data_IF_915368243583
#
_entry.id   IF_915368243583
#
_cell.length_a   1.000
_cell.length_b   1.000
_cell.length_c   1.000
_cell.angle_alpha   90.00
_cell.angle_beta   90.00
_cell.angle_gamma   90.00
#
_symmetry.space_group_name_H-M   'P 1'
#
loop_
_entity.id
_entity.type
_entity.pdbx_description
1 polymer ?
#
# COMPACT_ATOMS: atom_id res chain seq x y z
N UNK A 1 -17.61 -74.18 -4.77
CA UNK A 1 -16.58 -74.61 -5.31
C UNK A 1 -15.53 -73.74 -5.69
N UNK A 2 -14.66 -73.24 -4.98
CA UNK A 2 -13.61 -73.19 -3.73
C UNK A 2 -12.88 -72.22 -3.60
N UNK A 3 -12.34 -71.71 -2.47
CA UNK A 3 -11.32 -71.18 -2.20
C UNK A 3 -10.21 -70.77 -2.71
N UNK A 4 -9.36 -69.76 -1.74
CA UNK A 4 -9.05 -68.88 -0.88
C UNK A 4 -7.62 -68.32 -0.88
N UNK A 5 -7.39 -67.30 -0.07
CA UNK A 5 -6.45 -66.28 0.04
C UNK A 5 -5.52 -66.00 -0.59
N UNK A 6 -4.57 -65.37 -0.45
CA UNK A 6 -4.50 -63.96 -0.12
C UNK A 6 -2.57 -63.43 -0.39
N UNK A 7 -2.43 -62.05 -0.41
CA UNK A 7 -1.12 -61.41 -0.31
C UNK A 7 -1.69 -59.69 -0.46
N UNK A 8 -1.32 -59.02 1.17
CA UNK A 8 -1.25 -57.39 0.17
C UNK A 8 0.22 -57.32 0.30
N UNK A 9 0.63 -56.33 -0.85
CA UNK A 9 1.90 -55.91 -0.83
C UNK A 9 1.57 -54.01 -1.47
N UNK A 10 2.03 -53.25 -0.27
CA UNK A 10 2.07 -51.61 -0.33
C UNK A 10 3.21 -51.51 -1.85
N UNK A 11 2.77 -50.50 -2.39
CA UNK A 11 3.87 -49.71 -3.07
C UNK A 11 3.12 -48.19 -3.32
N UNK A 12 3.84 -47.44 -2.58
CA UNK A 12 3.67 -45.48 -2.94
C UNK A 12 4.60 -45.21 -4.23
N UNK A 13 3.60 -44.16 -5.17
CA UNK A 13 4.58 -43.83 -6.37
C UNK A 13 6.02 -43.22 -5.97
N UNK A 14 6.65 -42.85 -6.51
CA UNK A 14 8.10 -42.55 -6.11
C UNK A 14 7.74 -41.44 -7.48
N UNK A 15 7.90 -39.99 -7.22
CA UNK A 15 8.15 -38.79 -8.08
C UNK A 15 9.86 -38.79 -8.25
N UNK A 16 9.96 -38.70 -9.36
CA UNK A 16 11.44 -38.10 -9.70
C UNK A 16 11.82 -36.50 -9.35
N UNK A 17 12.73 -36.72 -8.81
CA UNK A 17 13.78 -35.52 -8.23
C UNK A 17 14.62 -35.02 -9.88
N UNK A 18 14.42 -34.20 -10.49
CA UNK A 18 15.26 -33.66 -11.04
C UNK A 18 16.30 -32.73 -10.69
N UNK A 19 17.45 -32.58 -10.55
CA UNK A 19 18.73 -32.28 -10.24
C UNK A 19 19.61 -31.53 -11.57
N UNK A 20 19.39 -30.71 -12.05
CA UNK A 20 20.40 -29.74 -12.62
C UNK A 20 21.36 -30.17 -12.36
N UNK A 21 22.55 -30.14 -12.45
CA UNK A 21 23.95 -30.43 -12.91
C UNK A 21 25.19 -29.26 -13.73
N UNK A 22 25.38 -28.12 -12.78
CA UNK A 22 26.06 -27.28 -13.00
C UNK A 22 27.30 -27.51 -12.90
N UNK A 23 28.34 -27.75 -13.80
CA UNK A 23 30.09 -27.81 -13.80
C UNK A 23 30.89 -26.50 -14.13
N UNK A 24 31.05 -26.06 -13.32
CA UNK A 24 32.59 -25.12 -13.19
C UNK A 24 33.88 -25.62 -12.74
N UNK A 25 34.73 -25.78 -14.22
CA UNK A 25 35.87 -26.28 -13.79
C UNK A 25 37.30 -25.07 -13.25
N UNK A 26 37.49 -24.71 -12.17
CA UNK A 26 38.70 -24.30 -11.43
C UNK A 26 39.25 -25.58 -10.55
N UNK A 27 40.87 -25.51 -10.66
CA UNK A 27 41.76 -26.87 -10.56
C UNK A 27 41.79 -26.93 -9.47
N UNK A 28 41.75 -28.43 -8.97
CA UNK A 28 42.69 -29.23 -7.92
C UNK A 28 41.96 -29.26 -6.91
N UNK A 29 41.12 -30.35 -6.75
CA UNK A 29 40.39 -31.08 -5.75
C UNK A 29 38.56 -31.64 -5.86
N UNK A 30 38.40 -32.59 -6.07
CA UNK A 30 36.71 -32.84 -5.81
C UNK A 30 36.33 -32.80 -4.50
N UNK A 31 35.82 -32.27 -3.87
CA UNK A 31 34.95 -32.37 -2.96
C UNK A 31 33.45 -32.24 -3.09
N UNK A 32 32.84 -33.36 -3.18
CA UNK A 32 31.39 -33.61 -3.68
C UNK A 32 30.42 -32.59 -2.28
N UNK A 33 30.23 -31.81 -2.12
CA UNK A 33 29.60 -31.16 -1.49
C UNK A 33 27.71 -30.82 -1.62
N UNK A 34 27.06 -31.99 -1.84
CA UNK A 34 25.21 -32.24 -1.82
C UNK A 34 24.94 -31.36 -1.26
N UNK A 35 23.98 -29.88 -1.61
CA UNK A 35 23.15 -28.98 -0.88
C UNK A 35 22.07 -29.71 -1.02
N UNK A 36 21.39 -30.35 -0.61
CA UNK A 36 20.16 -30.95 -0.42
C UNK A 36 19.55 -29.73 0.46
N UNK A 37 18.21 -29.31 -0.63
CA UNK A 37 17.21 -28.03 0.03
C UNK A 37 16.20 -29.08 0.73
N UNK A 38 16.18 -29.35 1.67
CA UNK A 38 14.78 -30.34 2.50
C UNK A 38 14.27 -28.91 2.85
N UNK A 39 12.72 -28.50 2.51
CA UNK A 39 12.04 -27.30 3.23
C UNK A 39 11.68 -27.83 4.37
N UNK A 40 11.38 -28.68 5.08
CA UNK A 40 11.60 -29.08 6.42
C UNK A 40 12.41 -28.21 7.08
N UNK A 41 13.69 -28.16 7.12
CA UNK A 41 14.60 -27.98 7.69
C UNK A 41 14.46 -26.88 7.97
N UNK A 42 14.57 -25.39 7.23
CA UNK A 42 13.90 -24.44 7.08
C UNK A 42 12.90 -23.68 8.17
N UNK A 43 12.14 -24.29 8.02
CA UNK A 43 10.97 -23.97 8.89
C UNK A 43 11.07 -24.39 10.08
N UNK A 44 11.67 -25.39 10.83
CA UNK A 44 12.41 -25.25 11.69
C UNK A 44 13.38 -24.73 12.26
N UNK A 45 13.93 -24.25 11.77
CA UNK A 45 15.26 -23.36 12.16
C UNK A 45 15.06 -21.89 12.16
N UNK A 46 14.21 -21.20 11.23
CA UNK A 46 13.86 -19.86 11.48
C UNK A 46 12.27 -20.26 12.67
N UNK A 47 11.69 -20.76 13.22
CA UNK A 47 10.92 -21.15 14.45
C UNK A 47 12.02 -21.39 15.66
N UNK A 48 12.78 -22.06 15.41
CA UNK A 48 13.86 -22.09 16.51
C UNK A 48 15.05 -20.68 16.86
N UNK A 49 15.09 -20.02 15.73
CA UNK A 49 15.57 -19.05 15.80
C UNK A 49 14.52 -17.46 16.33
N UNK A 50 13.40 -17.63 15.89
CA UNK A 50 12.22 -16.69 16.66
C UNK A 50 11.84 -17.48 17.94
N UNK A 51 12.23 -18.18 18.83
CA UNK A 51 12.52 -18.96 19.74
C UNK A 51 13.59 -18.16 20.80
N UNK A 52 14.71 -18.12 19.69
CA UNK A 52 16.44 -18.20 20.72
C UNK A 52 16.22 -16.88 21.14
N UNK A 53 15.97 -16.01 20.48
CA UNK A 53 15.63 -14.03 20.34
C UNK A 53 14.33 -13.71 21.39
N UNK A 54 14.36 -13.98 22.94
CA UNK A 54 13.30 -13.47 23.66
C UNK A 54 13.07 -12.11 23.59
N UNK A 55 12.21 -11.47 22.41
CA UNK A 55 12.41 -10.47 22.67
C UNK A 55 12.33 -9.63 24.33
N UNK A 56 13.58 -8.88 24.36
CA UNK A 56 13.84 -8.14 25.61
C UNK A 56 12.91 -6.88 25.46
N UNK A 57 11.45 -7.29 26.19
CA UNK A 57 10.31 -6.18 26.49
C UNK A 57 10.54 -4.63 26.35
N UNK A 58 11.85 -4.18 26.17
CA UNK A 58 12.21 -2.63 25.58
C UNK A 58 12.36 -2.33 24.46
N UNK A 59 11.29 -2.83 23.36
CA UNK A 59 12.14 -2.70 22.30
C UNK A 59 11.56 -1.25 21.51
N UNK A 60 11.89 -0.35 21.27
CA UNK A 60 11.45 0.85 20.95
C UNK A 60 9.68 1.62 20.93
N UNK A 61 8.75 1.55 21.49
CA UNK A 61 7.93 2.21 21.34
C UNK A 61 8.06 3.97 21.58
N UNK A 62 7.61 4.41 20.90
CA UNK A 62 7.30 5.82 20.77
C UNK A 62 5.89 6.34 21.75
N UNK A 63 6.63 6.76 22.97
CA UNK A 63 5.34 7.40 23.95
C UNK A 63 4.60 8.64 22.80
N UNK A 64 3.04 8.40 22.94
CA UNK A 64 2.42 9.10 22.22
C UNK A 64 1.36 9.56 23.36
N UNK A 65 0.49 10.46 23.32
CA UNK A 65 -0.30 11.23 24.12
C UNK A 65 -1.62 9.39 24.31
N UNK A 66 -1.83 9.47 25.38
CA UNK A 66 -2.83 8.68 26.03
C UNK A 66 -4.35 8.94 25.30
N UNK A 67 -4.64 9.76 24.70
CA UNK A 67 -6.30 10.60 24.36
C UNK A 67 -6.15 9.86 23.06
N UNK A 68 -7.11 8.67 22.73
CA UNK A 68 -7.81 7.94 21.74
C UNK A 68 -8.88 9.11 21.22
N UNK A 69 -8.85 10.26 20.08
CA UNK A 69 -9.55 10.54 20.19
C UNK A 69 -11.26 10.16 19.40
N UNK A 70 -11.12 8.72 18.74
CA UNK A 70 -12.25 8.51 17.84
C UNK A 70 -13.63 8.00 18.91
N UNK A 71 -14.60 8.58 18.55
CA UNK A 71 -15.91 8.64 18.96
C UNK A 71 -17.09 7.57 18.64
N UNK A 72 -16.69 7.42 17.38
CA UNK A 72 -17.92 6.41 17.00
C UNK A 72 -16.98 5.64 15.45
N UNK A 73 -18.31 4.67 14.98
CA UNK A 73 -18.04 3.79 14.19
C UNK A 73 -19.26 4.09 13.03
N UNK A 74 -19.26 4.60 12.26
CA UNK A 74 -19.97 4.73 11.38
C UNK A 74 -20.51 3.65 9.96
N UNK A 75 -20.78 3.11 10.12
CA UNK A 75 -21.38 2.75 8.38
C UNK A 75 -21.91 3.25 7.48
N UNK A 76 -21.24 3.05 6.11
CA UNK A 76 -20.75 3.89 5.36
C UNK A 76 -22.25 3.78 4.19
N UNK A 77 -22.58 2.39 4.51
CA UNK A 77 -24.23 2.42 3.80
C UNK A 77 -25.69 2.57 4.45
N UNK A 78 -25.91 2.65 5.95
CA UNK A 78 -27.17 2.51 6.74
C UNK A 78 -27.11 3.66 7.27
N UNK A 79 -25.54 4.39 7.16
CA UNK A 79 -25.39 5.28 9.10
C UNK A 79 -25.52 4.87 10.36
N UNK A 80 -25.52 3.77 10.35
CA UNK A 80 -25.85 3.12 11.75
C UNK A 80 -24.59 3.49 12.44
N UNK A 81 -24.41 3.85 13.84
CA UNK A 81 -23.37 4.19 14.90
C UNK A 81 -23.13 3.21 15.53
N UNK A 82 -21.56 2.72 15.90
CA UNK A 82 -21.23 1.94 16.70
C UNK A 82 -20.55 2.38 17.99
N UNK A 83 -20.21 2.27 18.85
CA UNK A 83 -19.21 1.91 20.16
C UNK A 83 -18.19 1.79 19.12
N UNK A 84 -16.99 2.76 19.03
CA UNK A 84 -15.25 1.81 18.76
C UNK A 84 -14.86 0.79 19.73
N UNK A 85 -14.87 -0.21 19.02
CA UNK A 85 -14.11 -1.58 20.09
C UNK A 85 -13.17 -1.98 18.83
N UNK A 86 -12.64 -3.34 19.19
CA UNK A 86 -11.80 -3.47 18.54
C UNK A 86 -11.80 -4.95 17.89
N UNK A 87 -13.18 -5.16 17.84
CA UNK A 87 -13.52 -6.68 17.09
C UNK A 87 -14.57 -6.49 15.67
N UNK A 88 -15.00 -5.06 15.79
CA UNK A 88 -15.85 -4.64 14.81
C UNK A 88 -15.13 -3.66 13.54
N UNK A 89 -15.15 -4.69 12.80
CA UNK A 89 -14.75 -3.82 11.54
C UNK A 89 -16.03 -4.13 10.12
N UNK A 90 -16.69 -4.48 10.60
CA UNK A 90 -17.98 -4.22 8.88
C UNK A 90 -18.89 -4.20 9.90
N UNK A 91 -19.77 -3.18 9.30
CA UNK A 91 -21.67 -3.13 9.87
C UNK A 91 -22.28 -4.78 9.59
N UNK A 92 -22.77 -5.55 10.69
CA UNK A 92 -23.33 -7.30 10.70
C UNK A 92 -24.67 -7.06 10.07
N UNK A 93 -25.83 -5.83 9.36
CA UNK A 93 -26.58 -5.44 8.91
C UNK A 93 -26.40 -5.63 7.60
N UNK A 94 -25.02 -5.95 6.51
CA UNK A 94 -24.82 -6.00 5.15
C UNK A 94 -24.19 -7.19 5.10
N UNK A 95 -23.89 -7.98 4.10
CA UNK A 95 -23.41 -8.83 3.68
C UNK A 95 -22.11 -8.74 3.71
N UNK A 96 -21.56 -9.55 4.14
CA UNK A 96 -20.04 -9.81 3.60
C UNK A 96 -19.20 -8.71 4.18
N UNK A 97 -18.43 -7.78 3.40
CA UNK A 97 -18.18 -6.79 3.41
C UNK A 97 -18.31 -5.12 3.11
N UNK A 98 -19.77 -5.19 2.86
CA UNK A 98 -20.11 -4.13 2.12
C UNK A 98 -20.66 -3.24 3.00
N UNK A 99 -20.79 -3.23 4.54
CA UNK A 99 -21.60 -2.40 5.69
C UNK A 99 -19.70 -1.74 6.20
N UNK A 100 -18.34 -1.55 5.21
CA UNK A 100 -17.42 -0.75 5.90
C UNK A 100 -17.73 0.41 6.73
N UNK A 101 -17.33 0.65 8.09
CA UNK A 101 -17.01 1.32 8.64
C UNK A 101 -16.03 2.71 8.50
N UNK A 102 -16.52 4.14 9.16
CA UNK A 102 -15.89 5.36 8.95
C UNK A 102 -15.60 5.04 10.43
N UNK A 103 -14.12 6.02 10.75
CA UNK A 103 -14.09 6.29 12.36
C UNK A 103 -14.71 8.12 12.40
N UNK A 104 -15.05 7.99 12.92
CA UNK A 104 -15.49 9.36 13.51
C UNK A 104 -14.71 9.68 14.80
N UNK A 105 -14.61 11.09 14.79
CA UNK A 105 -13.42 11.49 15.86
C UNK A 105 -14.08 13.39 16.72
N UNK A 106 -13.72 12.93 17.74
CA UNK A 106 -13.56 14.66 17.96
C UNK A 106 -12.79 15.50 18.38
N UNK A 107 -12.42 16.22 17.02
CA UNK A 107 -11.24 16.92 17.03
C UNK A 107 -11.14 17.98 17.79
N UNK A 108 -11.66 18.50 18.60
CA UNK A 108 -12.11 20.01 19.24
C UNK A 108 -10.92 20.04 20.26
N UNK A 109 -10.57 18.75 20.83
CA UNK A 109 -9.34 18.49 22.11
C UNK A 109 -7.79 18.95 21.02
N UNK A 110 -8.00 18.66 20.06
CA UNK A 110 -6.69 18.09 18.91
C UNK A 110 -6.03 19.19 18.33
N UNK A 111 -7.10 20.59 18.41
CA UNK A 111 -6.66 21.73 17.30
C UNK A 111 -5.43 22.49 17.75
N UNK A 112 -5.49 22.70 19.29
CA UNK A 112 -4.71 23.72 19.85
C UNK A 112 -3.03 22.65 20.07
N UNK A 113 -2.81 21.72 19.81
CA UNK A 113 -2.06 20.96 19.44
C UNK A 113 -1.34 20.74 18.12
N UNK A 114 -2.09 21.05 17.26
CA UNK A 114 -1.64 21.13 15.48
C UNK A 114 -1.13 22.41 15.33
N UNK A 115 -2.30 23.27 15.71
CA UNK A 115 -1.68 25.10 15.63
C UNK A 115 -0.61 25.42 16.01
N UNK A 116 -0.35 25.14 17.20
CA UNK A 116 0.72 25.41 17.90
C UNK A 116 2.26 25.05 17.04
N UNK A 117 2.31 24.03 16.20
CA UNK A 117 3.31 23.44 15.65
C UNK A 117 3.18 23.72 14.26
N UNK A 118 2.72 24.33 14.18
CA UNK A 118 1.99 24.39 12.37
C UNK A 118 3.05 24.71 11.11
N UNK A 119 3.59 25.64 11.49
CA UNK A 119 4.98 25.93 11.09
C UNK A 119 6.45 24.63 11.40
N UNK A 120 6.45 24.12 11.88
CA UNK A 120 7.63 23.31 11.81
C UNK A 120 7.34 22.09 11.13
N UNK A 121 8.37 21.84 10.92
CA UNK A 121 9.02 20.49 10.24
C UNK A 121 8.12 19.12 10.81
N UNK A 122 7.61 18.77 10.09
CA UNK A 122 6.87 17.25 10.03
C UNK A 122 7.75 15.94 10.30
N UNK A 123 8.43 15.68 11.81
CA UNK A 123 9.30 14.37 11.49
C UNK A 123 8.52 13.21 10.84
N UNK A 124 7.29 13.14 11.56
CA UNK A 124 6.52 11.86 11.07
C UNK A 124 5.11 11.59 11.49
N UNK A 125 4.36 10.87 11.11
CA UNK A 125 3.36 10.29 10.87
C UNK A 125 2.66 11.12 12.91
N UNK A 126 3.34 10.85 13.60
CA UNK A 126 3.42 10.88 15.18
C UNK A 126 2.79 11.64 15.69
N UNK A 127 4.07 13.06 14.79
CA UNK A 127 3.23 14.64 15.08
C UNK A 127 2.15 14.84 14.94
N UNK A 128 1.34 13.65 14.62
CA UNK A 128 -0.23 14.15 14.53
C UNK A 128 -1.04 12.99 15.52
N UNK A 129 -0.27 12.81 16.22
CA UNK A 129 -0.78 11.49 17.10
C UNK A 129 -2.19 11.77 18.15
N UNK A 130 -2.39 13.20 18.52
CA UNK A 130 -3.55 13.59 19.14
C UNK A 130 -4.39 13.29 17.66
N UNK A 131 -5.06 13.32 17.02
CA UNK A 131 -5.49 13.08 15.89
C UNK A 131 -5.71 11.41 15.54
N UNK A 132 -4.74 10.95 15.83
CA UNK A 132 -4.94 9.12 15.50
C UNK A 132 -5.54 8.70 16.58
N UNK A 133 -5.72 6.90 16.03
CA UNK A 133 -6.99 6.43 16.81
C UNK A 133 -5.78 5.26 17.50
N UNK A 134 -5.36 6.30 18.11
CA UNK A 134 -3.99 4.88 19.30
C UNK A 134 -3.60 5.75 20.59
N UNK A 135 -3.47 5.22 21.57
CA UNK A 135 -3.51 5.34 22.53
C UNK A 135 -1.74 4.45 23.41
N UNK A 136 -1.15 5.67 23.85
CA UNK A 136 -0.05 5.63 24.93
C UNK A 136 1.43 5.11 23.70
N UNK A 137 1.22 4.20 23.30
CA UNK A 137 2.52 3.92 22.49
C UNK A 137 2.60 2.92 21.21
N UNK A 138 3.01 4.04 20.78
CA UNK A 138 3.16 3.87 19.09
C UNK A 138 4.23 2.96 18.41
N UNK A 139 4.18 2.20 17.22
CA UNK A 139 5.22 1.48 16.91
C UNK A 139 6.11 2.20 15.66
N UNK A 140 6.89 2.98 15.91
CA UNK A 140 7.27 3.88 15.37
C UNK A 140 8.41 3.40 13.99
N UNK A 141 8.98 3.20 12.67
CA UNK A 141 9.55 3.57 12.22
C UNK A 141 9.80 4.35 11.37
N UNK A 142 9.52 5.73 11.63
CA UNK A 142 9.86 7.11 10.84
C UNK A 142 8.85 7.10 9.38
N UNK A 143 7.81 6.58 9.44
CA UNK A 143 6.64 6.74 8.41
C UNK A 143 6.25 7.65 8.46
N UNK A 144 5.97 8.70 7.18
CA UNK A 144 4.88 10.36 7.42
C UNK A 144 6.00 11.36 7.30
N UNK A 145 5.63 12.56 7.37
CA UNK A 145 7.27 13.17 7.19
C UNK A 145 7.69 13.90 5.76
N UNK A 146 6.90 13.20 4.96
CA UNK A 146 7.72 13.01 3.57
C UNK A 146 7.59 14.50 2.85
N UNK A 147 8.61 14.49 2.31
CA UNK A 147 8.46 15.64 1.46
C UNK A 147 7.86 16.38 0.17
N UNK A 148 7.54 17.87 0.05
CA UNK A 148 6.55 18.05 -1.04
C UNK A 148 7.77 18.72 -2.22
N UNK A 149 7.77 17.64 -2.91
CA UNK A 149 8.75 18.29 -4.19
C UNK A 149 8.00 19.06 -5.17
N UNK A 150 9.36 20.44 -5.71
CA UNK A 150 8.61 20.85 -6.65
C UNK A 150 8.94 20.08 -7.66
N UNK A 151 8.40 19.79 -8.85
CA UNK A 151 8.73 19.17 -10.21
C UNK A 151 8.73 20.44 -11.45
N UNK A 152 9.98 21.67 -11.41
CA UNK A 152 9.62 22.63 -12.31
C UNK A 152 9.49 22.06 -13.71
N UNK A 153 10.53 20.95 -14.28
CA UNK A 153 10.57 20.60 -15.98
C UNK A 153 8.77 20.03 -16.40
N UNK A 154 7.76 19.26 -15.38
CA UNK A 154 6.57 19.34 -15.55
C UNK A 154 5.96 20.34 -15.69
N UNK A 155 6.18 21.28 -14.94
CA UNK A 155 5.59 22.22 -14.51
C UNK A 155 5.38 23.19 -16.10
N UNK A 156 6.60 23.13 -16.32
CA UNK A 156 7.21 23.82 -17.72
C UNK A 156 6.31 23.48 -18.96
N UNK A 157 6.71 21.97 -18.78
CA UNK A 157 5.68 21.24 -20.16
C UNK A 157 4.27 20.73 -19.83
N UNK A 158 3.26 21.19 -19.22
CA UNK A 158 2.22 21.23 -18.61
C UNK A 158 1.33 22.62 -18.67
N UNK A 159 2.19 23.56 -18.40
CA UNK A 159 1.63 24.98 -17.98
C UNK A 159 0.83 25.33 -17.34
N UNK A 160 1.38 24.32 -15.72
CA UNK A 160 0.29 24.25 -14.72
C UNK A 160 1.85 24.14 -12.97
N UNK A 161 1.64 24.58 -12.02
CA UNK A 161 2.65 24.24 -11.01
C UNK A 161 2.19 22.99 -10.42
N UNK A 162 3.39 21.66 -10.20
CA UNK A 162 3.16 20.97 -9.87
C UNK A 162 4.26 20.75 -8.94
N UNK A 163 3.99 19.65 -8.18
CA UNK A 163 4.52 19.25 -6.48
C UNK A 163 4.20 17.84 -6.83
N UNK A 164 4.78 16.94 -6.24
CA UNK A 164 5.00 15.71 -5.55
C UNK A 164 5.34 15.68 -4.03
N UNK A 165 3.84 14.76 -3.94
CA UNK A 165 3.90 14.21 -2.31
C UNK A 165 4.67 12.88 -2.37
N UNK A 166 6.00 12.97 -1.64
CA UNK A 166 7.02 12.11 -2.59
C UNK A 166 7.05 10.83 -1.12
N UNK A 167 6.05 9.61 -1.15
CA UNK A 167 6.06 8.97 -0.44
C UNK A 167 6.65 7.65 -0.30
N UNK A 168 7.95 7.84 -1.47
CA UNK A 168 8.81 6.81 -1.61
C UNK A 168 10.01 6.34 -0.76
N UNK A 169 10.36 7.31 0.33
CA UNK A 169 11.25 7.45 1.36
C UNK A 169 10.49 7.24 2.41
N UNK A 170 9.10 6.70 2.48
CA UNK A 170 8.57 5.64 3.83
C UNK A 170 9.56 4.32 3.90
N UNK A 171 9.85 3.86 5.48
CA UNK A 171 10.70 2.88 6.22
C UNK A 171 10.97 1.69 4.79
N UNK A 172 9.38 0.84 4.44
CA UNK A 172 9.50 -0.03 3.49
C UNK A 172 9.44 0.43 2.01
N UNK A 173 9.38 1.38 1.68
CA UNK A 173 9.66 2.50 0.41
C UNK A 173 7.88 2.51 -0.26
N UNK A 174 7.08 2.65 0.89
CA UNK A 174 5.49 3.15 0.09
C UNK A 174 4.69 4.09 1.40
N UNK A 175 3.53 4.48 0.79
CA UNK A 175 2.99 5.27 1.80
C UNK A 175 2.21 4.00 2.99
N UNK A 176 2.23 3.05 2.74
CA UNK A 176 1.12 1.97 3.60
C UNK A 176 1.72 1.88 4.30
N UNK A 177 3.13 2.43 4.84
CA UNK A 177 3.75 2.41 5.99
C UNK A 177 3.33 3.48 7.39
N UNK A 178 2.05 4.00 6.45
CA UNK A 178 1.57 5.02 7.61
C UNK A 178 0.07 4.45 7.72
N UNK A 179 -0.44 3.35 7.12
CA UNK A 179 -1.28 2.49 7.90
C UNK A 179 -0.74 1.28 8.80
N UNK A 180 0.02 0.82 8.43
CA UNK A 180 0.73 -0.44 9.18
C UNK A 180 0.91 0.37 10.32
N UNK A 181 1.54 1.54 10.41
CA UNK A 181 1.97 2.23 12.11
C UNK A 181 0.98 2.35 13.07
N UNK A 182 -0.55 3.18 12.43
CA UNK A 182 -1.62 2.58 13.18
C UNK A 182 -2.14 1.56 13.30
N UNK A 183 -2.53 0.56 12.36
CA UNK A 183 -3.32 -1.07 12.62
C UNK A 183 -2.07 -1.87 13.26
N UNK A 184 -0.62 -1.50 13.64
CA UNK A 184 0.12 -2.53 14.54
C UNK A 184 0.07 -1.69 15.39
N UNK A 185 0.05 -0.44 15.75
CA UNK A 185 -0.08 0.29 17.11
C UNK A 185 -1.53 -0.41 17.86
N UNK A 186 -2.74 0.04 16.90
CA UNK A 186 -3.72 -0.77 17.78
C UNK A 186 -3.49 -1.87 17.90
N UNK A 187 -3.12 -2.98 17.32
CA UNK A 187 -3.42 -4.73 17.50
C UNK A 187 -2.43 -4.88 18.99
N UNK A 188 -1.35 -4.07 19.16
CA UNK A 188 -0.56 -4.11 20.24
C UNK A 188 -1.60 -3.68 21.70
N UNK A 189 -2.32 -2.60 21.65
CA UNK A 189 -2.89 -1.59 22.37
C UNK A 189 -4.29 -2.37 22.55
N UNK A 190 -4.39 -3.64 22.18
CA UNK A 190 -5.73 -4.85 21.60
C UNK A 190 -5.29 -6.07 22.31
N UNK A 191 -4.09 -5.79 22.93
CA UNK A 191 -3.58 -7.06 23.33
C UNK A 191 -3.34 -8.51 22.24
N UNK A 192 -3.53 -7.91 21.12
CA UNK A 192 -2.96 -8.74 19.67
C UNK A 192 -1.99 -9.62 19.75
N UNK A 193 -2.03 -10.42 19.77
CA UNK A 193 -0.50 -11.56 19.02
C UNK A 193 -0.11 -11.56 17.54
N UNK A 194 -1.05 -11.64 17.06
CA UNK A 194 -1.18 -12.18 15.42
C UNK A 194 -1.74 -11.11 14.88
N UNK A 195 -1.40 -10.23 14.00
CA UNK A 195 -1.66 -9.16 12.83
C UNK A 195 -1.46 -10.07 10.96
N UNK A 196 -2.65 -9.55 10.69
CA UNK A 196 -2.74 -10.47 9.41
C UNK A 196 -3.01 -9.66 8.08
N UNK A 197 -3.01 -10.18 6.83
CA UNK A 197 -4.13 -9.41 5.90
C UNK A 197 -3.73 -10.76 4.68
N UNK A 198 -4.92 -9.79 3.57
CA UNK A 198 -4.47 -10.62 2.06
C UNK A 198 -4.08 -10.09 1.13
N UNK A 199 -2.39 -9.73 0.90
CA UNK A 199 -2.00 -8.91 0.36
C UNK A 199 -0.74 -9.22 -0.40
N UNK A 200 -0.47 -8.88 -2.02
CA UNK A 200 0.49 -9.50 -2.19
C UNK A 200 1.83 -8.63 -2.51
N UNK A 201 1.48 -7.17 -2.41
CA UNK A 201 2.49 -6.13 -2.50
C UNK A 201 2.62 -5.31 -1.71
N UNK A 202 2.55 -3.52 -1.64
CA UNK A 202 3.18 -3.17 -0.56
C UNK A 202 2.36 -2.81 0.79
N UNK A 203 1.08 -3.49 0.86
CA UNK A 203 0.58 -3.58 2.51
C UNK A 203 1.07 -4.71 3.11
N UNK A 204 1.42 -5.88 2.28
CA UNK A 204 1.96 -6.74 3.35
C UNK A 204 3.62 -6.75 3.47
N UNK A 205 4.23 -6.01 2.63
CA UNK A 205 5.69 -5.57 3.10
C UNK A 205 5.52 -4.24 4.22
N UNK A 206 4.99 -3.72 3.88
CA UNK A 206 4.52 -3.20 5.24
C UNK A 206 4.38 -3.81 6.60
N UNK A 207 3.05 -4.11 6.57
CA UNK A 207 2.43 -4.73 7.93
C UNK A 207 3.40 -5.50 8.36
N UNK A 208 4.07 -6.39 7.05
CA UNK A 208 5.38 -7.46 8.04
C UNK A 208 6.48 -6.27 8.69
N UNK A 209 7.03 -5.00 7.83
CA UNK A 209 8.11 -4.32 8.42
C UNK A 209 7.81 -3.88 10.11
N UNK A 210 6.19 -3.29 10.12
CA UNK A 210 6.21 -3.26 11.63
C UNK A 210 6.32 -4.58 12.57
N UNK A 211 5.02 -5.42 12.19
CA UNK A 211 5.11 -6.56 12.98
C UNK A 211 6.87 -6.99 13.30
N UNK A 212 7.44 -6.91 12.54
CA UNK A 212 9.25 -7.23 13.05
C UNK A 212 9.73 -6.25 13.93
N UNK A 213 9.10 -5.08 14.27
CA UNK A 213 9.63 -3.93 14.93
C UNK A 213 9.33 -4.39 16.61
N UNK A 214 7.77 -5.11 16.33
CA UNK A 214 7.12 -5.14 18.07
C UNK A 214 7.13 -6.63 18.09
N UNK A 215 7.42 -7.11 17.97
CA UNK A 215 7.70 -8.68 18.12
C UNK A 215 5.83 -9.18 17.86
N UNK A 216 5.07 -8.61 17.12
CA UNK A 216 4.39 -9.34 16.80
C UNK A 216 3.94 -10.34 15.36
N UNK A 217 3.36 -12.02 15.36
CA UNK A 217 3.50 -12.72 14.53
C UNK A 217 2.89 -12.22 13.45
N UNK A 218 3.44 -11.51 12.04
CA UNK A 218 2.88 -11.69 10.92
C UNK A 218 2.18 -12.60 9.64
N UNK A 219 1.30 -12.68 9.35
CA UNK A 219 0.70 -13.86 8.61
C UNK A 219 0.15 -13.18 7.53
N UNK A 220 0.91 -13.41 6.51
CA UNK A 220 -0.07 -13.07 4.89
C UNK A 220 -0.48 -14.17 3.98
N UNK A 221 -1.60 -13.88 4.22
CA UNK A 221 -2.51 -14.48 2.79
C UNK A 221 -2.21 -14.29 1.47
N UNK A 222 -1.49 -14.96 0.65
CA UNK A 222 -1.19 -14.90 -1.16
C UNK A 222 -1.69 -15.80 -2.14
N UNK A 223 -2.48 -15.82 -3.53
CA UNK A 223 -2.58 -16.82 -4.38
C UNK A 223 -1.62 -17.50 -4.55
N UNK A 224 -1.49 -18.45 -4.99
CA UNK A 224 -0.82 -19.73 -5.31
C UNK A 224 0.25 -18.88 -6.66
N UNK A 225 -0.36 -18.12 -7.37
CA UNK A 225 0.66 -17.34 -8.60
C UNK A 225 0.97 -16.22 -8.45
N UNK A 226 1.69 -15.54 -7.37
CA UNK A 226 2.24 -14.47 -6.89
C UNK A 226 3.40 -14.63 -7.33
N UNK A 227 3.83 -13.95 -8.10
CA UNK A 227 5.71 -13.48 -8.19
C UNK A 227 6.19 -13.48 -6.60
N UNK A 228 7.38 -14.91 -6.93
CA UNK A 228 8.38 -14.60 -5.47
C UNK A 228 9.10 -13.55 -5.04
N UNK A 229 9.44 -12.58 -6.41
CA UNK A 229 9.92 -11.14 -5.98
C UNK A 229 9.19 -10.73 -5.16
N UNK A 230 7.96 -10.34 -5.20
CA UNK A 230 6.88 -9.65 -4.17
C UNK A 230 6.79 -10.38 -2.87
N UNK A 231 6.83 -11.78 -2.77
CA UNK A 231 7.32 -12.22 -1.33
C UNK A 231 8.71 -11.94 -0.43
N UNK A 232 9.12 -11.59 -1.05
CA UNK A 232 10.75 -11.38 -0.70
C UNK A 232 10.59 -10.66 0.44
N UNK A 233 10.52 -9.47 0.36
CA UNK A 233 10.03 -8.22 1.51
C UNK A 233 9.59 -8.76 2.77
N UNK A 234 8.40 -9.16 2.60
CA UNK A 234 7.75 -9.50 3.94
C UNK A 234 8.63 -10.93 4.52
N UNK A 235 8.95 -11.84 4.06
CA UNK A 235 9.80 -13.10 4.38
C UNK A 235 11.52 -12.42 5.10
N UNK A 236 11.72 -11.68 4.35
CA UNK A 236 13.22 -10.84 5.03
C UNK A 236 12.33 -10.33 6.35
N UNK A 237 11.84 -9.38 6.47
CA UNK A 237 11.01 -9.02 7.72
C UNK A 237 10.55 -10.15 8.55
N UNK A 238 10.46 -11.10 8.19
CA UNK A 238 10.03 -12.37 8.93
C UNK A 238 8.56 -13.07 9.14
N UNK A 239 7.52 -12.27 8.50
CA UNK A 239 6.58 -12.86 8.27
C UNK A 239 6.26 -14.35 7.91
N UNK A 240 4.91 -14.82 8.04
CA UNK A 240 4.46 -16.61 7.62
C UNK A 240 3.95 -16.06 6.25
N UNK A 241 4.52 -16.18 5.07
CA UNK A 241 3.90 -16.09 3.69
C UNK A 241 3.06 -17.24 3.18
N UNK A 242 1.42 -17.43 3.22
CA UNK A 242 0.76 -18.59 2.78
C UNK A 242 0.10 -18.88 1.46
N UNK A 243 0.87 -19.37 0.80
CA UNK A 243 0.36 -19.60 -0.41
C UNK A 243 -0.95 -20.58 -0.72
N UNK A 244 -2.12 -19.65 -1.07
CA UNK A 244 -3.29 -20.15 -1.03
C UNK A 244 -3.64 -20.93 -2.75
N UNK A 245 -3.88 -22.13 -2.45
CA UNK A 245 -4.44 -23.02 -3.95
C UNK A 245 -5.45 -22.12 -4.29
N UNK A 246 -5.88 -21.12 -4.87
CA UNK A 246 -6.59 -20.70 -5.20
C UNK A 246 -6.68 -18.79 -5.87
N UNK A 247 -7.18 -18.30 -5.97
CA UNK A 247 -7.50 -16.95 -6.49
C UNK A 247 -7.29 -15.63 -5.28
N UNK A 248 -7.19 -14.24 -5.70
CA UNK A 248 -7.28 -13.83 -5.07
C UNK A 248 -8.43 -13.64 -3.56
N UNK A 249 -9.64 -13.86 -4.48
CA UNK A 249 -10.88 -13.99 -3.50
C UNK A 249 -11.10 -14.54 -2.63
N UNK A 250 -10.38 -16.29 -2.75
CA UNK A 250 -9.82 -17.75 -1.92
C UNK A 250 -8.87 -16.84 -0.94
N UNK A 251 -7.82 -16.43 -1.25
CA UNK A 251 -7.19 -15.86 -0.06
C UNK A 251 -7.98 -14.88 0.80
N UNK A 252 -8.16 -13.49 0.42
CA UNK A 252 -8.68 -13.20 1.13
C UNK A 252 -10.15 -13.66 2.34
N UNK A 253 -10.82 -14.24 1.70
CA UNK A 253 -11.92 -15.05 2.48
C UNK A 253 -11.28 -16.02 3.72
N UNK A 254 -10.11 -16.38 3.07
CA UNK A 254 -9.22 -17.52 3.87
C UNK A 254 -8.74 -16.96 5.34
N UNK A 255 -7.97 -15.90 4.92
CA UNK A 255 -7.35 -15.06 5.80
C UNK A 255 -8.63 -14.49 6.34
N UNK A 256 -9.75 -14.17 6.08
CA UNK A 256 -10.97 -13.37 6.99
C UNK A 256 -11.41 -14.49 7.88
N UNK A 257 -11.92 -16.11 7.34
CA UNK A 257 -12.34 -16.79 8.36
C UNK A 257 -11.25 -17.63 9.07
N UNK A 258 -9.90 -17.10 9.19
CA UNK A 258 -9.19 -17.60 9.73
C UNK A 258 -8.91 -16.58 11.40
N UNK A 259 -8.90 -15.30 10.43
CA UNK A 259 -8.94 -14.20 11.58
C UNK A 259 -9.62 -14.42 12.92
N UNK A 260 -11.48 -14.51 12.47
CA UNK A 260 -12.04 -14.78 13.10
C UNK A 260 -12.15 -15.81 14.23
N UNK A 261 -11.85 -17.03 13.26
CA UNK A 261 -11.91 -18.30 14.44
C UNK A 261 -10.49 -18.31 15.31
N UNK A 262 -9.62 -17.11 15.41
CA UNK A 262 -8.61 -17.54 16.19
C UNK A 262 -7.83 -16.08 16.67
N UNK A 263 -8.81 -15.44 16.27
CA UNK A 263 -8.90 -13.86 17.47
C UNK A 263 -7.60 -13.38 16.23
N UNK A 264 -7.02 -13.32 15.25
CA UNK A 264 -6.23 -12.83 14.87
C UNK A 264 -6.54 -10.90 14.27
N UNK A 265 -5.61 -10.08 13.81
CA UNK A 265 -6.21 -8.70 14.12
C UNK A 265 -6.51 -8.48 12.09
N UNK A 266 -7.29 -8.85 11.93
CA UNK A 266 -7.04 -8.56 10.32
C UNK A 266 -7.07 -6.85 10.13
N UNK A 267 -5.54 -6.69 9.38
CA UNK A 267 -5.02 -5.52 8.74
C UNK A 267 -5.84 -4.88 7.56
N UNK A 268 -6.66 -5.97 6.87
CA UNK A 268 -7.07 -5.39 5.37
C UNK A 268 -8.01 -4.58 5.43
N UNK A 269 -7.57 -3.54 4.41
CA UNK A 269 -7.82 -2.45 3.84
C UNK A 269 -9.77 -2.28 3.63
N UNK A 270 -9.78 -3.74 3.06
CA UNK A 270 -11.20 -4.03 2.70
C UNK A 270 -12.17 -4.03 3.61
N UNK A 271 -11.85 -4.24 4.72
CA UNK A 271 -12.64 -4.76 6.31
C UNK A 271 -12.34 -4.35 7.36
N UNK A 272 -11.02 -3.44 7.73
CA UNK A 272 -10.33 -2.51 8.96
C UNK A 272 -10.60 -1.43 8.76
N UNK A 273 -11.80 -0.57 9.45
CA UNK A 273 -11.84 0.98 9.31
C UNK A 273 -10.57 1.89 9.58
N UNK A 274 -10.05 1.25 10.15
CA UNK A 274 -8.59 1.88 10.88
C UNK A 274 -7.62 1.89 9.80
N UNK A 275 -7.50 1.20 8.63
CA UNK A 275 -6.63 1.25 7.74
C UNK A 275 -6.44 2.62 7.03
N UNK A 276 -7.61 3.45 6.40
CA UNK A 276 -7.54 4.73 6.41
C UNK A 276 -6.95 5.53 7.23
N UNK A 277 -6.64 5.04 8.41
CA UNK A 277 -6.40 6.70 9.50
C UNK A 277 -4.73 6.72 9.63
N UNK A 278 -4.46 6.11 9.22
CA UNK A 278 -2.94 6.01 8.67
C UNK A 278 -2.61 6.87 8.13
N UNK A 279 -3.03 6.49 6.63
CA UNK A 279 -3.29 7.66 5.04
C UNK A 279 -4.21 8.71 5.46
N UNK A 280 -4.72 8.77 6.37
CA UNK A 280 -5.38 10.53 5.93
C UNK A 280 -4.50 11.35 7.08
N UNK A 281 -3.02 11.01 7.24
CA UNK A 281 -2.33 12.04 7.68
C UNK A 281 -1.57 12.49 6.70
N UNK A 282 -1.60 11.58 5.03
CA UNK A 282 -1.31 12.28 3.80
C UNK A 282 -1.96 14.10 3.75
N UNK A 283 -3.49 13.95 3.67
CA UNK A 283 -4.00 14.90 4.21
C UNK A 283 -3.49 16.15 4.63
N UNK A 284 -3.63 15.86 5.73
CA UNK A 284 -2.74 16.90 7.30
C UNK A 284 -1.54 16.82 6.85
N UNK A 285 -0.90 16.15 6.12
CA UNK A 285 0.85 16.96 5.93
C UNK A 285 0.24 17.69 4.66
N UNK A 286 -0.48 17.60 3.52
CA UNK A 286 0.02 18.42 2.33
C UNK A 286 -1.31 19.89 3.19
N UNK A 287 -2.38 19.82 4.06
CA UNK A 287 -2.89 20.52 4.15
C UNK A 287 -1.58 22.15 4.99
N UNK A 288 -0.73 21.43 5.88
CA UNK A 288 0.38 21.89 6.64
C UNK A 288 1.51 22.46 5.97
N UNK A 289 2.05 21.42 4.40
CA UNK A 289 2.71 22.02 3.82
C UNK A 289 2.23 23.01 2.73
N UNK A 290 1.15 23.30 2.41
CA UNK A 290 0.25 23.82 1.33
C UNK A 290 -0.61 25.04 2.19
N UNK A 291 -0.21 25.54 3.21
CA UNK A 291 -1.35 26.30 4.38
C UNK A 291 -1.40 27.86 3.87
N UNK A 292 -0.10 28.19 3.63
CA UNK A 292 -0.05 29.47 2.37
C UNK A 292 -0.91 29.80 0.64
N UNK A 293 -0.89 28.41 0.38
CA UNK A 293 -1.46 28.48 -0.77
C UNK A 293 -2.17 26.44 -1.07
N UNK A 294 -3.34 26.71 -0.86
CA UNK A 294 -4.08 25.30 -1.21
C UNK A 294 -3.84 25.20 -2.58
N UNK A 295 -3.53 23.81 -2.49
CA UNK A 295 -3.59 23.24 -4.54
C UNK A 295 -4.97 23.17 -5.05
N UNK A 296 -5.14 23.67 -6.28
CA UNK A 296 -6.33 23.42 -6.96
C UNK A 296 -6.83 22.32 -6.92
N UNK A 297 -5.45 21.17 -7.27
CA UNK A 297 -5.86 19.96 -7.37
C UNK A 297 -4.78 18.92 -6.85
N UNK A 298 -5.41 17.65 -6.11
CA UNK A 298 -4.32 16.78 -5.31
C UNK A 298 -4.62 15.46 -6.61
N UNK A 299 -4.18 14.72 -6.98
CA UNK A 299 -4.27 13.80 -7.89
C UNK A 299 -3.55 12.35 -7.36
N UNK A 300 -4.61 11.78 -6.96
CA UNK A 300 -4.17 10.07 -6.36
C UNK A 300 -4.48 9.40 -7.16
N UNK A 301 -3.80 8.04 -7.10
CA UNK A 301 -3.90 7.03 -8.18
C UNK A 301 -4.86 5.86 -7.13
N UNK A 302 -5.63 5.20 -7.86
CA UNK A 302 -6.82 4.52 -6.53
C UNK A 302 -6.74 2.91 -7.49
N UNK A 303 -6.56 2.12 -6.17
CA UNK A 303 -7.12 1.20 -6.41
C UNK A 303 -8.21 0.67 -5.65
N UNK A 304 -7.91 0.05 -4.36
CA UNK A 304 -9.22 -0.11 -3.61
C UNK A 304 -10.05 1.22 -3.17
N UNK A 305 -9.67 2.62 -3.69
CA UNK A 305 -10.04 3.80 -3.47
C UNK A 305 -9.51 4.50 -1.63
N UNK A 306 -9.32 3.73 -1.08
CA UNK A 306 -9.00 3.83 0.65
C UNK A 306 -7.94 5.28 0.68
N UNK A 307 -6.80 5.30 -0.42
CA UNK A 307 -5.94 6.28 -0.16
C UNK A 307 -6.56 7.91 -0.42
N UNK A 308 -7.57 8.03 -1.84
CA UNK A 308 -7.71 9.00 -1.96
C UNK A 308 -8.89 9.89 -1.05
N UNK A 309 -9.56 8.61 -0.84
CA UNK A 309 -10.26 9.05 0.39
C UNK A 309 -10.27 9.59 2.02
N UNK A 310 -9.02 8.80 2.02
CA UNK A 310 -8.28 9.01 3.60
C UNK A 310 -7.67 10.49 3.18
N UNK A 311 -6.95 10.91 2.23
CA UNK A 311 -6.20 11.83 1.99
C UNK A 311 -7.64 13.26 1.87
N UNK A 312 -8.20 13.02 1.20
CA UNK A 312 -9.55 14.41 1.72
C UNK A 312 -10.12 14.16 2.56
N UNK A 313 -10.38 13.13 3.36
CA UNK A 313 -10.57 13.31 5.10
C UNK A 313 -10.28 14.00 5.52
N UNK A 314 -8.44 13.91 5.58
CA UNK A 314 -7.46 14.90 6.39
C UNK A 314 -7.58 15.81 6.16
N UNK A 315 -7.40 16.42 4.69
CA UNK A 315 -7.46 17.89 4.31
C UNK A 315 -9.06 18.75 5.07
N UNK A 316 -9.87 17.93 4.63
CA UNK A 316 -11.25 18.14 4.53
C UNK A 316 -11.34 18.47 6.74
N UNK A 317 -10.28 17.54 7.75
CA UNK A 317 -10.33 18.08 8.68
C UNK A 317 -9.66 19.39 9.36
N UNK A 318 -8.90 19.49 8.53
CA UNK A 318 -7.84 20.57 9.21
C UNK A 318 -8.85 21.86 8.52
N UNK A 319 -9.56 22.12 7.48
CA UNK A 319 -10.34 23.16 7.43
C UNK A 319 -11.63 23.10 8.08
N UNK A 320 -11.87 22.26 9.08
CA UNK A 320 -13.33 22.38 9.76
C UNK A 320 -12.36 22.40 11.33
N UNK A 321 -11.09 22.39 11.39
CA UNK A 321 -10.41 22.79 12.49
C UNK A 321 -10.00 24.81 12.35
N UNK A 322 -10.32 25.01 11.19
CA UNK A 322 -9.70 26.34 10.65
C UNK A 322 -8.54 26.70 10.63
N UNK A 323 -7.55 25.35 10.56
CA UNK A 323 -6.10 25.59 10.08
C UNK A 323 -5.75 25.80 8.85
N UNK A 324 -6.48 25.32 7.61
CA UNK A 324 -6.40 25.98 7.07
C UNK A 324 -7.92 26.44 5.98
N UNK A 325 -7.62 27.59 5.18
CA UNK A 325 -9.18 28.29 4.92
C UNK A 325 -9.81 27.83 3.68
N UNK A 326 -9.31 26.40 3.12
CA UNK A 326 -9.76 26.02 1.74
C UNK A 326 -9.38 24.77 1.48
N UNK A 327 -9.96 23.46 0.63
CA UNK A 327 -9.60 22.82 0.12
C UNK A 327 -9.19 22.15 -1.44
N UNK A 328 -8.40 21.27 -1.70
CA UNK A 328 -8.00 20.83 -3.49
C UNK A 328 -9.40 20.09 -3.66
N UNK A 329 -9.82 20.07 -4.90
CA UNK A 329 -10.09 19.13 -5.73
C UNK A 329 -9.42 17.88 -5.94
N UNK A 330 -9.86 17.05 -5.72
CA UNK A 330 -9.73 15.15 -5.91
C UNK A 330 -9.81 14.93 -7.04
N UNK A 331 -8.46 14.71 -7.72
CA UNK A 331 -8.62 13.75 -9.18
C UNK A 331 -8.19 12.23 -9.09
N UNK A 332 -9.13 11.61 -9.19
CA UNK A 332 -9.14 10.08 -8.81
C UNK A 332 -8.36 9.34 -10.46
N UNK A 333 -7.37 8.69 -10.16
CA UNK A 333 -6.52 7.93 -11.56
C UNK A 333 -6.66 6.62 -11.29
N UNK A 334 -7.15 5.59 -12.31
CA UNK A 334 -6.90 4.94 -12.24
C UNK A 334 -6.63 3.98 -13.82
N UNK A 335 -6.19 2.60 -13.66
CA UNK A 335 -5.91 1.95 -14.97
C UNK A 335 -7.39 1.49 -15.50
N UNK A 336 -7.02 1.85 -16.93
CA UNK A 336 -8.20 1.17 -18.13
C UNK A 336 -8.61 -0.10 -18.01
N UNK A 337 -7.34 -1.32 -17.26
CA UNK A 337 -7.81 -2.58 -17.01
C UNK A 337 -8.17 -2.67 -15.30
N UNK A 338 -8.50 -1.37 -14.82
CA UNK A 338 -9.48 -1.22 -13.02
C UNK A 338 -9.76 -0.66 -13.04
N UNK A 339 -10.85 0.00 -13.68
CA UNK A 339 -10.77 1.14 -13.26
C UNK A 339 -12.53 1.61 -12.72
N UNK A 340 -13.20 0.49 -12.20
CA UNK A 340 -14.29 0.24 -11.18
C UNK A 340 -15.13 1.70 -10.56
N UNK A 341 -13.98 2.31 -9.67
CA UNK A 341 -14.08 3.39 -9.41
C UNK A 341 -14.58 4.66 -10.45
N UNK A 342 -13.66 4.83 -11.68
CA UNK A 342 -14.24 5.64 -12.27
C UNK A 342 -15.85 5.56 -13.19
N UNK A 343 -15.89 3.84 -13.32
CA UNK A 343 -17.17 3.63 -13.84
C UNK A 343 -18.31 4.05 -12.80
N UNK A 344 -18.35 3.83 -11.52
CA UNK A 344 -19.20 4.33 -10.43
C UNK A 344 -19.56 5.93 -10.44
N UNK A 345 -18.20 6.49 -10.67
CA UNK A 345 -18.22 8.06 -10.79
C UNK A 345 -18.68 8.93 -12.00
N UNK A 346 -18.34 7.97 -12.82
CA UNK A 346 -18.63 8.51 -14.13
C UNK A 346 -19.41 7.64 -15.11
N UNK A 347 -21.00 6.90 -14.57
CA UNK A 347 -21.75 6.31 -15.54
C UNK A 347 -21.68 6.29 -16.69
N UNK A 348 -21.93 7.73 -17.28
CA UNK A 348 -21.85 8.39 -18.66
C UNK A 348 -20.72 8.25 -19.36
N UNK A 349 -19.04 7.48 -18.89
CA UNK A 349 -18.09 7.28 -19.79
C UNK A 349 -18.38 6.23 -21.03
N UNK A 350 -17.88 6.52 -22.31
CA UNK A 350 -18.11 5.99 -22.96
C UNK A 350 -17.22 4.52 -22.81
N UNK A 351 -16.16 4.59 -22.40
CA UNK A 351 -15.33 3.79 -21.68
C UNK A 351 -15.95 2.43 -20.89
N UNK A 352 -16.60 1.83 -21.31
CA UNK A 352 -17.21 0.49 -20.92
C UNK A 352 -15.55 -0.59 -20.77
N UNK A 353 -15.53 -1.14 -19.45
CA UNK A 353 -14.40 -1.91 -19.45
C UNK A 353 -14.46 -3.25 -19.31
N UNK A 354 -13.67 -4.04 -20.02
CA UNK A 354 -13.53 -5.61 -20.21
C UNK A 354 -13.34 -5.78 -18.67
N UNK A 355 -14.28 -6.77 -17.62
CA UNK A 355 -14.13 -7.30 -16.37
C UNK A 355 -12.82 -8.14 -16.33
N UNK A 356 -12.34 -8.81 -17.25
CA UNK A 356 -11.49 -9.46 -17.46
C UNK A 356 -10.08 -9.12 -17.91
N UNK A 357 -10.28 -7.25 -17.76
CA UNK A 357 -8.77 -6.78 -18.38
C UNK A 357 -7.98 -6.47 -16.68
N UNK A 358 -6.78 -6.65 -17.18
CA UNK A 358 -5.52 -6.50 -15.89
C UNK A 358 -4.73 -5.16 -16.20
N UNK A 359 -3.96 -4.66 -15.16
CA UNK A 359 -2.82 -3.57 -15.37
C UNK A 359 -1.87 -3.64 -15.05
N UNK A 360 -0.25 -3.69 -15.52
CA UNK A 360 0.69 -3.77 -14.86
C UNK A 360 1.10 -2.74 -13.92
N UNK A 361 0.07 -2.00 -13.27
CA UNK A 361 0.23 -1.51 -12.44
C UNK A 361 -0.27 -1.56 -11.12
N UNK A 362 -0.03 -3.00 -10.64
CA UNK A 362 0.41 -3.81 -9.74
C UNK A 362 -0.95 -3.12 -8.53
N UNK A 363 -0.39 -2.25 -7.60
CA UNK A 363 -0.83 -1.67 -6.47
C UNK A 363 -2.53 -1.09 -6.99
N UNK A 364 -2.88 -0.92 -7.93
CA UNK A 364 -3.67 -0.43 -8.30
C UNK A 364 -4.65 -1.45 -9.35
N UNK A 365 -3.97 -2.43 -9.22
CA UNK A 365 -5.12 -3.23 -10.04
C UNK A 365 -5.81 -4.11 -8.73
N UNK A 366 -7.06 -3.58 -8.72
CA UNK A 366 -8.15 -3.77 -7.82
C UNK A 366 -9.60 -3.99 -8.76
N UNK A 367 -10.27 -5.26 -8.98
CA UNK A 367 -11.50 -4.99 -10.14
C UNK A 367 -12.42 -5.04 -8.94
N UNK A 368 -12.52 -5.36 -7.79
CA UNK A 368 -13.61 -4.86 -6.86
C UNK A 368 -12.95 -4.26 -5.60
N UNK A 369 -12.93 -2.47 -5.89
CA UNK A 369 -12.84 -1.68 -4.69
C UNK A 369 -13.91 -1.79 -3.34
N UNK A 370 -13.73 -2.05 -2.54
CA UNK A 370 -14.75 -2.54 -1.25
C UNK A 370 -14.90 -0.97 -0.77
N UNK A 371 -13.57 0.09 -1.16
CA UNK A 371 -13.94 1.65 -0.44
C UNK A 371 -14.43 2.65 -1.67
N UNK A 372 -14.84 2.08 -3.11
CA UNK A 372 -15.37 2.79 -3.55
C UNK A 372 -16.35 4.05 -3.52
N UNK A 373 -17.38 3.77 -2.54
CA UNK A 373 -17.93 4.20 -1.93
C UNK A 373 -17.73 5.68 -1.39
N UNK A 374 -16.45 5.25 -0.59
CA UNK A 374 -16.04 6.14 0.07
C UNK A 374 -14.97 7.49 -1.15
N UNK A 375 -14.42 6.41 -1.77
CA UNK A 375 -13.35 7.82 -3.18
C UNK A 375 -14.86 7.93 -3.38
N UNK A 376 -15.76 7.81 -4.13
CA UNK A 376 -16.94 8.56 -4.80
C UNK A 376 -17.60 9.68 -3.82
N UNK A 377 -17.81 9.32 -2.89
CA UNK A 377 -17.84 10.84 -2.03
C UNK A 377 -16.94 11.63 -1.38
N UNK A 378 -15.60 11.23 -1.60
CA UNK A 378 -14.76 12.13 -1.59
C UNK A 378 -14.17 12.94 -2.71
N UNK A 379 -14.47 12.35 -4.19
CA UNK A 379 -14.63 12.94 -5.38
C UNK A 379 -15.82 13.77 -5.30
N UNK A 380 -17.11 13.25 -5.07
CA UNK A 380 -18.30 14.63 -5.41
C UNK A 380 -18.24 15.74 -3.97
N UNK A 381 -17.23 15.10 -2.96
CA UNK A 381 -17.30 16.43 -1.83
C UNK A 381 -16.40 17.48 -2.61
N UNK A 382 -15.32 17.26 -3.02
CA UNK A 382 -14.25 18.04 -3.32
C UNK A 382 -14.17 18.85 -4.99
N UNK A 383 -15.78 18.72 -5.27
CA UNK A 383 -15.99 19.07 -6.69
C UNK A 383 -15.05 18.40 -7.26
N UNK A 384 -14.64 17.04 -7.20
CA UNK A 384 -13.78 16.59 -7.60
C UNK A 384 -13.98 15.80 -9.04
N UNK A 385 -13.24 14.94 -10.07
CA UNK A 385 -12.76 14.24 -11.26
C UNK A 385 -12.17 13.22 -10.99
N UNK A 386 -12.56 12.30 -12.40
CA UNK A 386 -12.04 11.12 -12.27
C UNK A 386 -11.53 10.73 -13.87
N UNK A 387 -10.39 9.87 -14.18
CA UNK A 387 -9.45 9.38 -15.09
C UNK A 387 -9.52 8.06 -15.10
N UNK A 388 -9.36 7.57 -16.38
CA UNK A 388 -8.88 6.14 -16.71
C UNK A 388 -7.75 6.65 -17.94
N UNK A 389 -6.54 5.96 -17.63
CA UNK A 389 -5.42 5.65 -18.18
C UNK A 389 -4.97 4.26 -18.79
N UNK A 390 -4.07 4.25 -19.78
CA UNK A 390 -3.93 3.09 -20.44
C UNK A 390 -2.42 2.88 -19.31
N UNK A 391 -2.01 1.46 -19.92
CA UNK A 391 -0.68 0.88 -19.15
C UNK A 391 0.08 1.32 -19.73
N UNK A 392 -0.08 1.89 -21.51
CA UNK A 392 1.42 2.83 -21.90
C UNK A 392 1.05 3.75 -21.58
N UNK A 393 0.10 4.64 -21.10
CA UNK A 393 0.37 6.45 -20.72
C UNK A 393 1.16 6.40 -19.55
N UNK A 394 0.84 4.82 -18.50
CA UNK A 394 1.54 5.48 -16.85
C UNK A 394 2.91 4.78 -17.23
N UNK A 395 3.16 3.70 -18.36
CA UNK A 395 4.78 3.37 -17.79
C UNK A 395 5.37 4.67 -19.19
N UNK A 396 5.36 5.24 -19.64
CA UNK A 396 5.32 6.67 -20.33
C UNK A 396 5.42 7.59 -19.57
N UNK A 397 4.47 8.02 -18.64
CA UNK A 397 4.70 8.66 -16.88
C UNK A 397 5.36 8.25 -16.00
N UNK A 398 6.02 6.95 -16.27
CA UNK A 398 7.16 6.54 -15.45
C UNK A 398 8.33 6.77 -15.84
N UNK A 399 8.89 6.91 -17.46
CA UNK A 399 9.68 7.15 -17.75
C UNK A 399 9.83 8.18 -17.73
N UNK A 400 8.88 9.43 -17.71
CA UNK A 400 8.77 11.24 -17.80
C UNK A 400 9.46 11.31 -16.48
N UNK A 401 8.92 11.18 -15.73
CA UNK A 401 8.93 11.27 -14.14
C UNK A 401 10.48 10.87 -13.81
N UNK A 402 11.14 9.76 -13.72
CA UNK A 402 12.60 9.80 -14.28
C UNK A 402 13.57 10.34 -14.44
N UNK A 403 13.14 10.93 -15.78
CA UNK A 403 13.76 11.65 -16.76
C UNK A 403 13.77 12.96 -16.66
N UNK A 404 13.14 13.50 -15.96
CA UNK A 404 12.50 14.97 -16.20
C UNK A 404 12.83 15.15 -14.50
N UNK A 405 12.08 14.92 -13.74
CA UNK A 405 12.64 14.63 -12.21
C UNK A 405 13.04 14.24 -11.32
N UNK A 406 14.04 13.62 -11.83
CA UNK A 406 14.70 12.11 -10.87
C UNK A 406 14.06 11.42 -10.24
N UNK A 407 12.37 10.81 -10.53
CA UNK A 407 11.83 10.56 -9.60
C UNK A 407 11.35 9.07 -9.83
N UNK A 408 12.14 8.52 -9.84
CA UNK A 408 11.62 6.99 -10.12
C UNK A 408 10.83 6.23 -8.82
N UNK A 409 9.60 6.20 -9.69
CA UNK A 409 8.20 5.75 -9.24
C UNK A 409 8.00 4.43 -9.31
N UNK A 410 6.99 3.95 -9.06
CA UNK A 410 6.33 2.45 -9.51
C UNK A 410 5.58 2.94 -9.98
N UNK A 411 4.78 1.77 -11.01
CA UNK A 411 3.31 2.40 -11.70
C UNK A 411 2.11 2.90 -11.66
N UNK A 412 1.88 2.01 -10.22
CA UNK A 412 0.36 2.93 -9.66
C UNK A 412 1.19 4.42 -9.51
N UNK A 413 2.05 4.76 -9.05
CA UNK A 413 2.40 5.94 -9.04
C UNK A 413 2.66 6.95 -9.90
N UNK A 414 3.36 6.68 -10.96
CA UNK A 414 3.31 7.22 -12.70
C UNK A 414 2.06 7.70 -12.91
N UNK A 415 0.93 6.84 -12.71
CA UNK A 415 -0.48 6.85 -13.00
C UNK A 415 -1.11 8.39 -12.61
N UNK A 416 -0.54 8.92 -11.86
CA UNK A 416 -0.69 10.19 -11.44
C UNK A 416 -0.25 11.22 -11.78
N UNK A 417 0.63 11.23 -12.68
CA UNK A 417 1.09 12.31 -13.58
C UNK A 417 0.25 11.93 -15.10
N UNK A 418 0.35 10.82 -15.83
CA UNK A 418 -0.58 10.31 -16.68
C UNK A 418 -2.42 10.70 -16.38
N UNK A 419 -2.70 10.69 -15.46
CA UNK A 419 -3.80 11.34 -15.32
C UNK A 419 -3.77 12.49 -15.09
N UNK A 420 -2.63 13.23 -14.83
CA UNK A 420 -2.74 14.83 -14.60
C UNK A 420 -2.63 15.23 -16.53
N UNK A 421 -1.74 14.56 -16.94
CA UNK A 421 -1.63 14.93 -18.49
C UNK A 421 -3.22 14.58 -19.17
N UNK A 422 -3.64 13.45 -19.56
CA UNK A 422 -5.09 13.45 -19.29
C UNK A 422 -6.21 14.40 -18.89
N UNK A 423 -6.25 14.87 -17.76
CA UNK A 423 -7.05 16.05 -17.33
C UNK A 423 -6.88 17.20 -17.91
N UNK A 424 -5.60 17.64 -18.53
CA UNK A 424 -5.02 18.85 -18.88
C UNK A 424 -5.58 19.10 -20.48
N UNK A 425 -5.39 17.95 -21.04
CA UNK A 425 -5.31 17.78 -22.49
C UNK A 425 -7.19 17.39 -22.75
N UNK A 426 -7.67 17.10 -21.49
CA UNK A 426 -9.47 17.64 -21.60
C UNK A 426 -10.09 18.66 -21.24
N UNK A 427 -9.09 19.91 -20.53
CA UNK A 427 -9.27 20.98 -20.17
C UNK A 427 -10.09 20.99 -18.60
N UNK A 428 -9.88 19.84 -18.48
CA UNK A 428 -10.39 19.32 -17.41
C UNK A 428 -9.48 20.36 -15.54
N UNK A 429 -8.17 20.42 -16.25
CA UNK A 429 -7.23 21.29 -15.52
C UNK A 429 -6.63 22.58 -15.93
N UNK A 430 -7.06 23.74 -15.22
CA UNK A 430 -7.13 24.67 -16.23
C UNK A 430 -5.42 25.40 -15.85
N UNK A 431 -5.02 25.91 -17.36
CA UNK A 431 -3.80 26.37 -17.14
C UNK A 431 -3.04 27.53 -15.73
N UNK A 432 -2.18 27.27 -15.52
CA UNK A 432 -1.95 27.97 -14.24
C UNK A 432 -2.24 27.33 -13.19
N UNK A 433 -2.79 25.92 -13.01
CA UNK A 433 -3.61 25.30 -11.93
C UNK A 433 -2.39 25.39 -10.68
N UNK A 434 -2.41 25.15 -9.63
CA UNK A 434 -0.84 24.41 -8.80
C UNK A 434 -1.60 22.98 -8.17
N UNK A 435 -1.24 21.85 -8.73
CA UNK A 435 -1.45 20.57 -8.83
C UNK A 435 -0.71 19.86 -7.72
N UNK A 436 -0.81 19.06 -6.64
CA UNK A 436 -0.23 18.12 -6.10
C UNK A 436 -0.20 16.77 -6.58
N UNK A 437 0.40 15.66 -7.29
CA UNK A 437 0.83 14.48 -7.52
C UNK A 437 1.25 13.64 -6.52
N UNK A 438 0.56 12.99 -5.81
CA UNK A 438 0.67 11.63 -4.82
C UNK A 438 1.40 10.45 -5.58
N UNK A 439 2.53 10.95 -5.30
CA UNK A 439 3.99 9.35 -5.37
C UNK A 439 3.94 8.57 -4.03
N UNK A 440 2.56 7.23 -4.31
CA UNK A 440 2.40 6.23 -3.42
C UNK A 440 3.72 5.30 -2.96
N UNK A 441 4.74 5.24 -4.15
CA UNK A 441 5.31 3.86 -3.81
C UNK A 441 6.80 4.08 -4.65
N UNK A 442 8.08 3.50 -4.43
CA UNK A 442 9.11 3.12 -4.95
C UNK A 442 9.12 2.48 -6.39
N UNK A 443 9.93 2.82 -7.34
CA UNK A 443 10.06 1.80 -8.50
C UNK A 443 10.88 1.30 -8.47
N UNK A 444 12.26 1.07 -7.45
CA UNK A 444 12.67 -0.11 -6.74
C UNK A 444 12.19 -1.12 -6.21
N UNK A 445 11.11 -1.36 -6.06
CA UNK A 445 9.97 -2.42 -5.41
C UNK A 445 9.15 -3.22 -7.07
N UNK A 446 9.59 -2.72 -8.35
CA UNK A 446 8.58 -3.21 -9.20
C UNK A 446 9.97 -2.77 -10.59
N UNK A 447 10.70 -3.80 -10.39
CA UNK A 447 12.20 -3.68 -11.16
C UNK A 447 11.70 -4.19 -12.27
N UNK A 448 10.67 -4.94 -12.39
CA UNK A 448 10.29 -6.10 -13.73
C UNK A 448 9.50 -5.14 -14.63
N UNK A 449 8.36 -4.67 -14.18
CA UNK A 449 7.44 -3.08 -15.08
C UNK A 449 9.19 -2.23 -15.58
N UNK A 450 9.67 -1.92 -14.66
CA UNK A 450 10.95 -0.84 -15.56
C UNK A 450 11.55 -1.51 -15.90
N UNK A 451 12.07 -2.86 -15.86
CA UNK A 451 13.22 -3.33 -17.47
C UNK A 451 12.48 -3.14 -18.53
N UNK A 452 11.02 -3.02 -18.74
CA UNK A 452 10.43 -3.07 -20.25
C UNK A 452 10.49 -1.79 -20.51
N UNK A 453 10.97 -0.42 -19.74
CA UNK A 453 11.21 0.83 -20.32
C UNK A 453 12.43 1.34 -20.64
N UNK A 454 13.37 0.16 -20.42
CA UNK A 454 14.91 0.46 -20.67
C UNK A 454 15.54 -0.26 -21.86
N UNK A 455 16.45 -0.04 -22.89
CA UNK A 455 17.64 -0.99 -23.60
C UNK A 455 18.08 -1.51 -23.27
N UNK A 456 18.54 -1.74 -21.86
CA UNK A 456 19.79 -2.22 -21.42
C UNK A 456 20.77 -1.95 -21.02
N UNK A 457 21.87 -2.35 -20.16
CA UNK A 457 23.30 -2.02 -20.15
C UNK A 457 24.16 -2.35 -21.12
N UNK A 458 24.36 -0.57 -21.99
CA UNK A 458 25.48 -1.27 -23.32
C UNK A 458 26.51 -1.63 -22.66
N UNK A 459 27.56 -2.90 -23.51
CA UNK A 459 28.80 -3.84 -22.82
C UNK A 459 29.39 -3.06 -23.85
N UNK A 460 30.41 -1.76 -23.42
CA UNK A 460 31.32 -1.42 -24.15
C UNK A 460 32.87 -2.07 -24.13
N UNK A 461 33.94 -2.56 -25.15
CA UNK A 461 35.51 -2.77 -24.46
C UNK A 461 35.69 -1.62 -23.42
N UNK A 462 36.87 -1.86 -22.86
CA UNK A 462 38.02 -1.73 -22.03
C UNK A 462 38.74 -0.39 -23.08
N UNK A 463 37.93 0.36 -23.66
CA UNK A 463 38.85 1.56 -24.36
C UNK A 463 38.38 2.79 -23.98
N UNK A 464 38.58 4.22 -24.23
CA UNK A 464 38.14 5.14 -24.00
C UNK A 464 37.26 5.04 -25.47
N UNK A 465 37.80 4.55 -26.42
CA UNK A 465 37.26 4.68 -28.26
C UNK A 465 36.29 4.07 -28.51
N UNK A 466 35.89 3.55 -27.20
CA UNK A 466 34.46 2.14 -27.38
C UNK A 466 33.40 3.25 -27.01
N UNK A 467 33.02 4.42 -26.46
CA UNK A 467 32.21 5.31 -25.65
C UNK A 467 31.86 5.82 -26.26
N UNK A 468 30.56 5.46 -27.18
CA UNK A 468 29.63 6.82 -28.04
C UNK A 468 29.82 8.22 -27.55
N UNK A 469 30.04 9.07 -28.78
CA UNK A 469 30.42 10.50 -29.00
C UNK A 469 28.94 10.73 -28.31
N UNK A 470 28.66 12.00 -27.82
CA UNK A 470 27.20 12.54 -27.30
C UNK A 470 27.20 13.70 -27.99
N UNK A 471 25.98 13.57 -28.81
CA UNK A 471 25.57 14.72 -29.91
C UNK A 471 25.20 15.55 -28.88
#
# INVERSE_FOLDING_TARGET
MTALRSVTASATPSRRRTSRLILARVGGGISTVRYGFDDRSRRSSQKAYRRRTEPTHERRLRAIPTVNPTIALECTLCGRVFVPDTERHVCPDHDGVGGILDVQYDQAGARDAVVDRLDDPIADLWDLAPLLPTDGNAIDLGAGGTPLLSAPTLSDQLGVTVHLKDERGNPTGSIKDRASAVLASRALASDQSVITCASTGNAAASLAGYAARTGLDCCIFVPADVPEGKAVQPLVYGADVYAVDGDYDDAFSLCRAVSEQRNWYDCSAAVNPYAVEGLRTVGHELARQTHETVPDWVVYPMGNGCGLAATWKGFDEFVNLGIVDDRPRMLGVQADGASAIHEQFSPDSDEATDPNATTQADSIDVRKPHNARKACRALDASDGATVAVSDDEILDAERTLGRTEGVYAEPASAATLAGLQRAVDQGLVAPGDHIVLVVTGTGLKDTASARTLVDGVEHVPHSPDAIPERE
#
